data_IF_642050604498
#
_entry.id   IF_642050604498
#
_cell.length_a   1.000
_cell.length_b   1.000
_cell.length_c   1.000
_cell.angle_alpha   90.00
_cell.angle_beta   90.00
_cell.angle_gamma   90.00
#
_symmetry.space_group_name_H-M   'P 1'
#
loop_
_entity.id
_entity.type
_entity.pdbx_description
1 polymer ?
#
# COMPACT_ATOMS: atom_id res chain seq x y z
N UNK A 1 -20.25 -0.45 -9.16
CA UNK A 1 -19.02 -1.12 -10.53
C UNK A 1 -19.00 -2.70 -10.29
N UNK A 2 -18.28 -3.22 -11.05
CA UNK A 2 -17.67 -4.92 -10.63
C UNK A 2 -16.36 -4.42 -11.26
N UNK A 3 -15.30 -5.22 -9.96
CA UNK A 3 -13.74 -5.45 -10.36
C UNK A 3 -13.47 -6.44 -11.14
N UNK A 4 -13.15 -6.72 -12.28
CA UNK A 4 -12.40 -8.03 -12.37
C UNK A 4 -11.79 -8.46 -11.49
N UNK A 5 -11.40 -9.92 -11.52
CA UNK A 5 -10.63 -10.53 -11.05
C UNK A 5 -9.06 -10.49 -10.42
N UNK A 6 -8.68 -9.97 -12.06
CA UNK A 6 -7.08 -9.14 -12.24
C UNK A 6 -6.78 -7.98 -11.61
N UNK A 7 -8.03 -7.50 -11.41
CA UNK A 7 -7.73 -5.63 -10.49
C UNK A 7 -7.68 -4.59 -11.45
N UNK A 8 -7.12 -4.99 -12.94
CA UNK A 8 -7.40 -4.41 -13.97
C UNK A 8 -7.75 -4.02 -15.01
N UNK A 9 -9.24 -4.21 -14.93
CA UNK A 9 -10.75 -4.50 -15.63
C UNK A 9 -11.74 -3.63 -14.91
N UNK A 10 -12.47 -3.56 -15.45
CA UNK A 10 -13.93 -3.47 -14.63
C UNK A 10 -15.18 -2.87 -15.51
N UNK A 11 -16.43 -3.16 -14.85
CA UNK A 11 -17.88 -2.67 -15.79
C UNK A 11 -18.29 -1.70 -14.52
N UNK A 12 -18.60 -0.54 -15.27
CA UNK A 12 -19.32 0.36 -14.36
C UNK A 12 -20.55 0.65 -15.21
N UNK A 13 -21.94 0.82 -14.12
CA UNK A 13 -23.32 0.92 -14.90
C UNK A 13 -23.19 2.81 -15.47
N UNK A 14 -23.72 3.20 -15.73
CA UNK A 14 -24.30 4.70 -16.51
C UNK A 14 -24.36 5.36 -15.51
N UNK A 15 -24.54 5.08 -13.95
CA UNK A 15 -24.27 6.52 -13.11
C UNK A 15 -22.99 6.55 -12.73
N UNK A 16 -22.47 5.25 -12.37
CA UNK A 16 -20.69 4.98 -11.81
C UNK A 16 -19.76 5.64 -13.30
N UNK A 17 -19.97 5.80 -13.99
CA UNK A 17 -19.53 6.30 -15.44
C UNK A 17 -19.82 8.04 -15.40
N UNK A 18 -20.91 8.61 -15.11
CA UNK A 18 -21.14 9.95 -14.73
C UNK A 18 -20.64 10.36 -13.82
N UNK A 19 -20.90 10.04 -12.51
CA UNK A 19 -20.01 10.19 -11.69
C UNK A 19 -18.40 10.05 -11.66
N UNK A 20 -17.86 9.29 -12.47
CA UNK A 20 -16.55 9.36 -12.84
C UNK A 20 -16.03 10.10 -13.69
N UNK A 21 -17.24 11.42 -14.21
CA UNK A 21 -16.99 12.45 -15.59
C UNK A 21 -16.67 11.44 -16.75
N UNK A 22 -16.88 10.37 -16.85
CA UNK A 22 -16.56 9.76 -18.26
C UNK A 22 -17.50 9.56 -18.98
N UNK A 23 -17.54 10.04 -20.30
CA UNK A 23 -18.25 10.74 -21.39
C UNK A 23 -18.11 10.24 -22.83
N UNK A 24 -19.16 10.13 -23.77
CA UNK A 24 -18.81 9.93 -25.64
C UNK A 24 -17.75 11.02 -25.77
N UNK A 25 -17.55 11.80 -24.93
CA UNK A 25 -16.46 13.13 -25.29
C UNK A 25 -14.78 12.28 -24.77
N UNK A 26 -14.91 11.54 -23.46
CA UNK A 26 -13.89 11.21 -22.84
C UNK A 26 -12.76 10.28 -24.17
N UNK A 27 -11.26 10.80 -23.87
CA UNK A 27 -10.19 9.93 -24.78
C UNK A 27 -9.99 8.97 -23.63
N UNK A 28 -9.61 7.44 -24.69
CA UNK A 28 -8.86 6.80 -23.93
C UNK A 28 -7.27 7.43 -23.26
N UNK A 29 -6.88 6.78 -21.97
CA UNK A 29 -5.97 7.71 -21.39
C UNK A 29 -4.88 6.78 -21.78
N UNK A 30 -3.41 6.93 -21.81
CA UNK A 30 -2.30 6.35 -22.28
C UNK A 30 -2.34 5.35 -21.64
N UNK A 31 -1.89 3.81 -22.12
CA UNK A 31 -2.03 2.73 -21.40
C UNK A 31 -3.41 2.36 -20.88
N UNK A 32 -4.78 2.93 -21.59
CA UNK A 32 -5.96 2.16 -21.14
C UNK A 32 -6.82 2.45 -22.29
N UNK A 33 -8.59 2.26 -22.17
CA UNK A 33 -9.38 1.75 -23.03
C UNK A 33 -10.55 1.93 -22.31
N UNK A 34 -11.56 2.70 -22.97
CA UNK A 34 -12.76 2.85 -22.41
C UNK A 34 -13.42 2.52 -23.68
N UNK A 35 -13.93 0.89 -23.40
CA UNK A 35 -14.94 0.71 -24.23
C UNK A 35 -16.16 0.65 -24.60
N UNK A 36 -16.27 0.82 -25.74
CA UNK A 36 -17.45 1.83 -26.43
C UNK A 36 -18.62 1.04 -27.30
N UNK A 37 -19.79 1.26 -26.96
CA UNK A 37 -21.10 0.53 -28.07
C UNK A 37 -20.61 0.63 -29.06
N UNK A 38 -21.19 -0.40 -30.09
CA UNK A 38 -20.82 -0.51 -31.90
C UNK A 38 -21.41 0.58 -32.36
N UNK A 39 -20.65 0.87 -32.81
CA UNK A 39 -20.54 1.60 -34.12
C UNK A 39 -21.18 3.39 -33.39
N UNK A 40 -20.67 3.43 -31.76
CA UNK A 40 -20.79 5.20 -31.35
C UNK A 40 -19.86 5.51 -30.09
N UNK A 41 -19.86 6.51 -30.35
CA UNK A 41 -18.50 7.34 -28.78
C UNK A 41 -19.34 6.76 -27.89
N UNK A 42 -20.18 6.34 -27.02
CA UNK A 42 -20.96 6.31 -25.92
C UNK A 42 -20.23 5.19 -25.23
N UNK A 43 -20.14 5.36 -23.92
CA UNK A 43 -18.89 4.08 -23.62
C UNK A 43 -19.79 2.79 -23.10
N UNK A 44 -19.64 1.57 -23.08
CA UNK A 44 -20.29 0.53 -22.84
C UNK A 44 -20.45 0.40 -21.42
N UNK A 45 -19.55 1.21 -20.35
CA UNK A 45 -19.23 0.79 -19.19
C UNK A 45 -18.20 -0.17 -18.92
N UNK A 46 -17.15 -0.79 -19.74
CA UNK A 46 -15.77 -1.46 -19.54
C UNK A 46 -15.21 -1.35 -19.99
N UNK A 47 -14.30 -0.82 -18.62
CA UNK A 47 -12.83 0.21 -18.50
C UNK A 47 -12.06 -0.60 -18.38
N UNK A 48 -10.40 -0.74 -19.28
CA UNK A 48 -9.42 -1.73 -19.20
C UNK A 48 -8.30 -0.03 -18.48
N UNK A 49 -7.00 -1.05 -18.03
CA UNK A 49 -6.07 -0.43 -17.02
C UNK A 49 -5.87 1.01 -16.75
N UNK A 50 -5.29 1.91 -17.34
CA UNK A 50 -5.32 3.16 -16.74
C UNK A 50 -6.85 3.90 -16.92
N UNK A 51 -7.94 3.32 -17.80
CA UNK A 51 -9.38 3.88 -17.69
C UNK A 51 -9.76 3.21 -16.22
N UNK A 52 -9.38 2.19 -16.20
CA UNK A 52 -10.07 1.69 -14.95
C UNK A 52 -9.32 2.55 -13.47
N UNK A 53 -7.86 2.43 -13.57
CA UNK A 53 -7.89 3.42 -12.32
C UNK A 53 -7.90 4.83 -12.29
N UNK A 54 -7.94 5.45 -13.35
CA UNK A 54 -8.63 6.38 -13.54
C UNK A 54 -10.10 6.80 -12.92
N UNK A 55 -10.95 6.30 -12.81
CA UNK A 55 -12.32 5.56 -12.77
C UNK A 55 -12.00 5.57 -11.21
N UNK A 56 -11.03 4.58 -10.77
CA UNK A 56 -10.87 4.26 -9.15
C UNK A 56 -10.66 5.54 -8.24
N UNK A 57 -9.53 6.26 -9.26
CA UNK A 57 -9.44 6.75 -8.27
C UNK A 57 -10.34 8.55 -8.49
N UNK A 58 -10.81 8.86 -9.37
CA UNK A 58 -12.30 9.61 -9.59
C UNK A 58 -13.31 8.98 -8.11
N UNK A 59 -13.22 7.78 -7.92
CA UNK A 59 -15.00 7.03 -7.57
C UNK A 59 -13.87 7.26 -6.13
N UNK A 60 -12.71 7.32 -5.89
CA UNK A 60 -12.11 7.23 -4.15
C UNK A 60 -12.60 8.79 -3.37
N UNK A 61 -12.94 9.86 -4.49
CA UNK A 61 -13.08 11.22 -4.07
C UNK A 61 -14.20 11.20 -3.31
N UNK A 62 -15.28 10.06 -3.85
CA UNK A 62 -16.81 10.03 -2.93
C UNK A 62 -16.56 9.27 -1.61
N UNK A 63 -15.24 8.81 -0.99
CA UNK A 63 -15.25 8.59 0.21
C UNK A 63 -14.52 8.86 1.31
N UNK A 64 -16.11 9.43 2.05
CA UNK A 64 -16.11 10.68 2.45
C UNK A 64 -15.73 9.55 4.22
N UNK A 65 -15.14 11.05 5.10
CA UNK A 65 -15.44 10.36 6.67
C UNK A 65 -16.50 9.64 6.89
N UNK A 66 -17.73 9.49 6.80
CA UNK A 66 -18.56 8.57 7.50
C UNK A 66 -18.61 6.99 6.78
N UNK A 67 -18.39 7.00 5.12
CA UNK A 67 -17.82 5.95 4.61
C UNK A 67 -16.69 5.21 5.22
N UNK A 68 -15.55 6.01 5.58
CA UNK A 68 -14.28 5.50 6.03
C UNK A 68 -14.82 5.07 7.37
N UNK A 69 -15.21 5.76 7.99
CA UNK A 69 -15.67 5.41 9.32
C UNK A 69 -16.49 3.97 9.40
N UNK A 70 -17.48 3.43 8.57
CA UNK A 70 -18.19 2.16 8.11
C UNK A 70 -17.53 1.35 7.81
N UNK A 71 -16.62 1.81 6.91
CA UNK A 71 -15.45 0.34 6.31
C UNK A 71 -15.08 0.08 7.41
N UNK A 72 -13.75 0.97 8.35
CA UNK A 72 -13.68 0.25 9.63
C UNK A 72 -13.89 -0.27 10.85
N UNK A 73 -15.38 -0.04 10.71
CA UNK A 73 -16.53 -0.63 11.44
C UNK A 73 -16.75 -2.21 10.87
N UNK A 74 -17.00 -2.24 9.91
CA UNK A 74 -17.13 -3.59 9.30
C UNK A 74 -15.81 -4.17 9.16
N UNK A 75 -14.82 -4.07 9.01
CA UNK A 75 -13.31 -4.66 9.02
C UNK A 75 -13.55 -5.00 9.99
N UNK A 76 -13.01 -4.36 11.34
CA UNK A 76 -13.21 -4.16 12.64
C UNK A 76 -14.42 -5.62 13.41
N UNK A 77 -15.65 -5.87 12.79
CA UNK A 77 -16.47 -6.51 12.62
C UNK A 77 -16.42 -7.76 12.13
N UNK A 78 -15.47 -8.00 10.95
CA UNK A 78 -15.25 -9.48 10.69
C UNK A 78 -13.69 -9.67 11.25
N UNK A 79 -13.10 -9.09 11.86
CA UNK A 79 -12.18 -9.71 12.61
C UNK A 79 -12.41 -10.18 13.90
N UNK A 80 -13.03 -9.52 14.90
CA UNK A 80 -13.47 -9.75 16.02
C UNK A 80 -14.53 -11.35 15.55
N UNK A 81 -15.08 -11.28 14.69
CA UNK A 81 -15.86 -12.69 13.85
C UNK A 81 -15.39 -13.67 13.91
N UNK A 82 -13.94 -13.80 13.46
CA UNK A 82 -13.54 -14.81 13.73
C UNK A 82 -12.20 -14.60 14.57
N UNK A 83 -12.08 -14.58 16.19
CA UNK A 83 -11.61 -14.15 17.65
C UNK A 83 -10.42 -13.48 17.56
N UNK A 84 -9.78 -12.54 16.57
CA UNK A 84 -8.98 -11.53 16.12
C UNK A 84 -9.22 -10.67 17.05
N UNK A 85 -8.37 -10.48 18.03
CA UNK A 85 -8.57 -9.11 18.60
C UNK A 85 -7.29 -7.93 18.97
N UNK A 86 -6.66 -8.39 17.60
CA UNK A 86 -5.79 -7.16 17.53
C UNK A 86 -5.42 -7.32 15.91
N UNK A 87 -5.81 -5.89 15.19
CA UNK A 87 -4.85 -6.22 14.01
C UNK A 87 -4.30 -4.89 13.79
N UNK A 88 -3.45 -4.90 12.60
CA UNK A 88 -2.61 -4.28 11.76
C UNK A 88 -2.93 -3.65 10.86
N UNK A 89 -3.12 -1.97 10.36
CA UNK A 89 -3.12 -1.46 9.46
C UNK A 89 -1.77 -0.95 8.65
N UNK A 90 -1.60 -1.58 7.87
CA UNK A 90 -0.18 -2.15 7.41
C UNK A 90 0.32 -1.14 5.95
N UNK A 91 -0.46 -0.08 5.97
CA UNK A 91 -0.19 1.41 4.93
C UNK A 91 -0.98 2.03 5.16
N UNK A 92 -1.19 2.80 6.91
CA UNK A 92 -2.18 3.74 7.10
C UNK A 92 -2.03 5.25 5.87
N UNK A 93 -2.97 5.60 5.77
CA UNK A 93 -3.28 6.68 5.04
C UNK A 93 -3.34 7.73 6.02
N UNK A 94 -3.23 9.62 5.59
CA UNK A 94 -3.73 10.33 6.82
C UNK A 94 -5.51 9.97 7.04
N UNK A 95 -6.41 9.76 5.99
CA UNK A 95 -7.64 9.60 5.91
C UNK A 95 -8.81 8.30 6.84
N UNK A 96 -7.03 7.33 6.56
CA UNK A 96 -7.51 6.15 7.55
C UNK A 96 -7.11 6.22 8.97
N UNK A 97 -5.76 6.85 9.25
CA UNK A 97 -5.64 7.72 10.40
C UNK A 97 -6.55 8.26 11.26
N UNK A 98 -7.65 9.51 10.41
CA UNK A 98 -8.23 10.18 11.26
C UNK A 98 -9.81 9.09 11.51
N UNK A 99 -10.03 8.43 10.32
CA UNK A 99 -10.99 7.58 10.77
C UNK A 99 -10.96 6.75 12.57
N UNK A 100 -9.79 5.90 12.02
CA UNK A 100 -9.16 5.10 13.05
C UNK A 100 -9.02 6.09 14.62
N UNK A 101 -8.73 7.34 14.91
CA UNK A 101 -8.73 8.71 15.41
C UNK A 101 -9.94 8.41 16.21
N UNK A 102 -11.18 9.16 15.31
CA UNK A 102 -12.66 8.92 15.24
C UNK A 102 -13.54 8.04 15.90
N UNK A 103 -12.60 7.00 15.52
CA UNK A 103 -13.09 5.54 16.17
C UNK A 103 -13.09 5.39 17.47
N UNK A 104 -11.36 5.76 18.18
CA UNK A 104 -11.04 5.62 19.43
C UNK A 104 -11.43 6.72 20.09
N UNK A 105 -11.91 7.82 19.67
CA UNK A 105 -12.35 8.83 20.49
C UNK A 105 -13.44 8.63 21.39
N UNK A 106 -14.47 8.00 20.08
CA UNK A 106 -15.97 7.31 20.47
C UNK A 106 -16.39 6.27 20.77
N UNK A 107 -15.02 5.59 21.20
CA UNK A 107 -15.14 4.00 21.84
C UNK A 107 -16.25 2.90 20.68
N UNK A 108 -15.97 3.09 19.58
CA UNK A 108 -15.85 2.47 18.48
C UNK A 108 -15.16 1.29 18.11
N UNK A 109 -13.83 1.38 18.67
CA UNK A 109 -13.35 0.11 18.24
C UNK A 109 -13.44 -1.21 19.34
N UNK A 110 -13.43 -2.27 18.66
CA UNK A 110 -13.62 -3.56 19.14
C UNK A 110 -12.46 -4.30 19.38
N UNK A 111 -11.54 -3.84 19.09
CA UNK A 111 -10.21 -4.68 18.79
C UNK A 111 -9.11 -3.84 18.90
N UNK A 112 -7.99 -3.96 18.96
CA UNK A 112 -6.89 -3.03 19.13
C UNK A 112 -6.27 -3.43 18.13
N UNK A 113 -5.86 -1.67 17.75
CA UNK A 113 -5.70 -1.60 15.95
C UNK A 113 -4.48 -0.81 16.32
N UNK A 114 -3.24 -1.06 15.43
CA UNK A 114 -1.93 -0.60 15.56
C UNK A 114 -1.61 -0.02 14.21
N UNK A 115 -1.84 1.34 13.74
CA UNK A 115 -1.22 1.54 12.52
C UNK A 115 0.19 2.13 12.26
N UNK A 116 0.58 1.57 11.18
CA UNK A 116 1.96 2.02 10.46
C UNK A 116 1.24 3.27 9.32
N UNK A 117 1.76 3.84 9.12
CA UNK A 117 1.73 5.53 8.13
C UNK A 117 2.89 5.16 6.99
N UNK A 118 1.91 5.37 6.09
CA UNK A 118 2.79 5.57 4.98
C UNK A 118 4.00 6.20 5.02
N UNK A 119 5.24 5.78 4.91
CA UNK A 119 6.47 6.88 5.25
C UNK A 119 6.54 8.33 4.05
N UNK A 120 6.08 7.64 2.82
CA UNK A 120 6.09 9.08 1.86
C UNK A 120 5.18 9.68 1.52
N UNK A 121 3.94 9.70 2.00
CA UNK A 121 2.93 10.08 1.85
C UNK A 121 1.85 10.49 2.74
N UNK A 122 2.25 10.26 4.23
CA UNK A 122 1.28 10.07 5.26
C UNK A 122 2.20 10.01 7.05
N UNK A 123 3.50 10.42 6.74
CA UNK A 123 4.42 10.57 7.66
C UNK A 123 3.78 11.42 8.71
N UNK A 124 2.70 12.66 8.07
CA UNK A 124 2.93 13.84 9.30
C UNK A 124 2.55 13.12 10.38
N UNK A 125 1.47 12.42 10.75
CA UNK A 125 0.35 12.08 11.38
C UNK A 125 1.47 11.61 12.63
N UNK A 126 2.69 10.46 12.30
CA UNK A 126 3.34 10.20 13.33
C UNK A 126 3.86 11.33 14.53
N UNK A 127 3.64 12.75 14.26
CA UNK A 127 4.03 13.39 15.60
C UNK A 127 2.58 13.60 16.69
N UNK A 128 1.68 12.89 16.74
CA UNK A 128 0.81 12.89 17.23
C UNK A 128 0.52 12.43 18.54
N UNK A 129 -0.31 12.41 19.42
CA UNK A 129 -0.46 11.64 20.74
C UNK A 129 -0.75 10.32 21.05
N UNK A 130 -0.87 9.49 19.75
CA UNK A 130 -1.18 8.27 18.83
C UNK A 130 0.45 7.21 18.83
N UNK A 131 1.29 8.12 19.09
CA UNK A 131 2.18 7.34 18.16
C UNK A 131 3.23 7.28 19.76
N UNK A 132 2.74 6.30 20.71
CA UNK A 132 3.27 5.61 22.06
C UNK A 132 3.28 4.67 22.17
N UNK A 133 3.82 3.55 22.97
CA UNK A 133 3.67 2.37 22.96
C UNK A 133 2.37 1.82 23.87
N UNK A 134 1.59 2.53 24.33
CA UNK A 134 0.59 2.55 24.75
C UNK A 134 -1.08 2.68 23.64
N UNK A 135 -2.05 2.06 24.17
CA UNK A 135 -3.09 2.44 23.42
C UNK A 135 -4.48 3.05 24.17
N UNK A 136 -4.02 4.01 23.35
CA UNK A 136 -5.81 5.17 23.83
C UNK A 136 -6.81 4.87 23.07
N UNK A 137 -8.01 3.82 23.63
CA UNK A 137 -8.91 3.84 23.83
C UNK A 137 -8.98 2.44 22.58
N UNK A 138 -8.02 1.44 22.34
CA UNK A 138 -7.46 0.43 21.38
C UNK A 138 -6.59 1.12 20.26
N UNK A 139 -6.44 2.27 20.11
CA UNK A 139 -6.01 2.75 18.98
C UNK A 139 -4.57 2.85 19.52
N UNK A 140 -3.29 2.60 18.29
CA UNK A 140 -1.97 3.53 18.88
C UNK A 140 -1.50 3.41 17.44
N UNK A 141 -0.21 4.48 16.98
CA UNK A 141 0.44 4.48 15.93
C UNK A 141 1.99 3.41 16.28
N UNK A 142 2.08 2.14 15.12
CA UNK A 142 3.21 1.44 15.75
C UNK A 142 4.90 1.93 14.71
N UNK A 143 4.63 2.98 13.89
CA UNK A 143 5.50 3.20 13.45
C UNK A 143 5.60 3.54 11.66
N UNK A 144 6.28 3.48 11.03
CA UNK A 144 6.26 3.61 9.65
C UNK A 144 6.10 2.06 8.39
N UNK A 145 5.64 2.20 7.30
CA UNK A 145 5.39 1.70 6.52
C UNK A 145 6.41 2.34 5.04
N UNK A 146 7.39 1.37 4.61
CA UNK A 146 8.00 1.48 2.70
C UNK A 146 7.70 0.67 2.56
N UNK A 147 7.69 0.18 0.93
CA UNK A 147 7.32 0.07 -0.04
C UNK A 147 9.07 -0.34 -0.90
N UNK A 148 9.58 -0.75 -1.19
CA UNK A 148 11.07 -1.28 -1.58
C UNK A 148 10.65 -1.57 -3.20
N UNK A 149 9.53 -2.76 -3.60
CA UNK A 149 9.37 -3.08 -4.80
C UNK A 149 7.61 -3.95 -4.90
N UNK A 150 7.86 -4.07 -5.96
CA UNK A 150 6.17 -4.57 -6.49
C UNK A 150 6.17 -6.44 -6.04
N UNK A 151 5.38 -6.88 -6.57
CA UNK A 151 4.77 -8.57 -6.50
C UNK A 151 5.11 -9.36 -7.10
N UNK A 152 6.19 -10.69 -7.19
CA UNK A 152 5.89 -11.83 -7.55
C UNK A 152 4.55 -12.14 -8.60
N UNK A 153 3.57 -12.21 -8.26
CA UNK A 153 2.08 -12.51 -8.74
C UNK A 153 2.10 -11.26 -10.12
N UNK A 154 2.50 -9.95 -10.01
CA UNK A 154 2.77 -9.26 -10.84
C UNK A 154 3.81 -9.15 -11.78
N UNK A 155 4.79 -10.25 -11.32
CA UNK A 155 6.52 -10.31 -11.47
C UNK A 155 7.28 -8.70 -11.93
N UNK A 156 6.73 -7.29 -10.77
CA UNK A 156 7.25 -6.25 -10.20
C UNK A 156 7.81 -6.30 -8.75
N UNK A 157 8.17 -7.64 -8.66
CA UNK A 157 9.45 -7.45 -7.69
C UNK A 157 10.73 -7.90 -8.02
N UNK A 158 11.76 -7.20 -7.07
CA UNK A 158 13.18 -6.58 -7.86
C UNK A 158 14.08 -8.18 -7.61
N UNK A 159 14.07 -8.46 -8.19
CA UNK A 159 14.79 -9.86 -8.31
C UNK A 159 16.49 -9.28 -8.66
N UNK A 160 17.16 -10.18 -8.42
CA UNK A 160 18.78 -10.01 -8.75
C UNK A 160 19.30 -10.98 -9.74
N UNK A 161 18.38 -11.90 -10.12
CA UNK A 161 18.30 -12.56 -11.35
C UNK A 161 17.08 -12.17 -12.34
N UNK A 162 17.18 -11.80 -13.71
CA UNK A 162 16.12 -12.44 -14.93
C UNK A 162 14.83 -13.14 -14.03
N UNK A 163 13.70 -13.08 -14.47
CA UNK A 163 12.50 -13.79 -14.27
C UNK A 163 12.82 -14.77 -15.05
N UNK A 164 12.17 -16.04 -15.00
CA UNK A 164 12.29 -17.05 -15.70
C UNK A 164 11.71 -16.70 -16.76
N UNK A 165 10.44 -16.68 -16.82
CA UNK A 165 9.04 -15.77 -18.02
C UNK A 165 9.13 -14.58 -17.64
N UNK A 166 9.93 -13.57 -18.36
CA UNK A 166 9.49 -12.38 -18.55
C UNK A 166 8.12 -11.92 -18.81
N UNK A 167 7.50 -10.66 -18.28
CA UNK A 167 5.93 -10.13 -18.53
C UNK A 167 6.14 -10.01 -20.29
N UNK A 168 5.23 -10.27 -21.06
CA UNK A 168 4.56 -9.80 -22.36
C UNK A 168 5.01 -8.51 -22.41
N UNK A 169 6.58 -8.36 -23.68
CA UNK A 169 6.76 -6.97 -23.88
C UNK A 169 7.86 -6.73 -23.07
N UNK A 170 8.69 -7.17 -22.32
CA UNK A 170 9.34 -7.15 -21.51
C UNK A 170 10.93 -7.98 -22.29
N UNK A 171 12.16 -7.34 -22.05
CA UNK A 171 13.14 -8.04 -22.30
C UNK A 171 13.69 -9.17 -21.44
N UNK A 172 14.41 -10.33 -22.04
CA UNK A 172 14.41 -11.62 -21.47
C UNK A 172 15.67 -11.02 -19.82
N UNK A 173 15.91 -10.13 -19.73
CA UNK A 173 17.07 -9.57 -19.00
C UNK A 173 15.96 -8.95 -17.85
N UNK A 174 14.90 -8.76 -17.82
CA UNK A 174 13.65 -8.07 -16.99
C UNK A 174 13.74 -8.69 -15.45
N UNK A 175 13.91 -8.19 -14.69
CA UNK A 175 14.60 -8.86 -13.12
C UNK A 175 13.36 -7.94 -12.17
N UNK A 176 12.32 -7.24 -12.94
CA UNK A 176 11.36 -6.31 -11.86
C UNK A 176 12.51 -4.99 -11.70
N UNK A 177 12.00 -4.03 -10.55
CA UNK A 177 12.35 -2.65 -10.32
C UNK A 177 12.14 -2.14 -8.91
N UNK A 178 13.37 -1.71 -8.37
CA UNK A 178 12.68 -0.66 -7.21
C UNK A 178 11.96 0.65 -6.99
N UNK A 179 11.29 0.44 -6.23
CA UNK A 179 10.47 1.47 -5.74
C UNK A 179 11.55 2.88 -5.57
N UNK A 180 12.60 2.84 -4.86
CA UNK A 180 13.86 3.82 -4.25
C UNK A 180 14.65 3.27 -4.92
N UNK A 181 15.09 4.40 -5.23
CA UNK A 181 17.45 4.37 -5.11
C UNK A 181 17.55 4.59 -3.58
N UNK A 182 18.55 3.91 -4.13
CA UNK A 182 20.01 3.19 -2.96
C UNK A 182 19.58 3.88 -1.33
N UNK A 183 20.06 5.79 -1.87
CA UNK A 183 20.32 6.61 -1.03
C UNK A 183 18.46 7.03 -0.26
N UNK A 184 17.68 7.50 -1.52
CA UNK A 184 16.07 7.28 -0.71
C UNK A 184 15.84 6.16 0.31
N UNK A 185 16.35 4.76 0.18
CA UNK A 185 15.38 4.40 1.05
C UNK A 185 16.23 4.45 2.27
N UNK A 186 17.79 4.41 2.05
CA UNK A 186 18.71 4.72 3.04
C UNK A 186 18.25 5.81 3.85
N UNK A 187 17.86 7.22 2.95
CA UNK A 187 17.29 7.67 3.94
C UNK A 187 15.94 8.17 4.66
N UNK A 188 15.09 7.05 4.38
CA UNK A 188 13.75 7.07 4.84
C UNK A 188 14.08 5.87 5.78
N UNK A 189 14.82 4.86 5.77
CA UNK A 189 15.00 4.12 7.05
C UNK A 189 16.30 5.06 8.24
N UNK A 190 16.75 6.21 7.85
CA UNK A 190 17.11 6.64 8.89
C UNK A 190 16.89 7.46 9.56
N UNK A 191 15.94 8.00 8.95
CA UNK A 191 14.63 8.83 9.43
C UNK A 191 13.52 8.12 10.75
N UNK A 192 13.36 7.53 9.99
CA UNK A 192 12.11 6.51 10.77
C UNK A 192 13.14 5.86 12.35
N UNK A 193 14.55 5.67 11.57
CA UNK A 193 15.10 5.13 13.39
C UNK A 193 15.72 6.05 14.29
N UNK A 194 16.05 7.66 13.39
CA UNK A 194 16.03 8.56 14.39
C UNK A 194 15.30 8.58 15.12
N UNK A 195 14.10 9.03 14.73
CA UNK A 195 12.69 9.06 15.17
C UNK A 195 12.08 7.84 16.31
N UNK A 196 13.25 6.80 16.80
CA UNK A 196 12.41 5.78 16.57
C UNK A 196 11.38 4.66 16.53
N UNK A 197 11.03 5.09 15.23
CA UNK A 197 9.47 4.59 14.95
C UNK A 197 10.35 3.43 14.29
N UNK A 198 9.33 1.81 14.13
CA UNK A 198 9.45 0.63 13.74
C UNK A 198 9.40 0.82 12.72
N UNK A 199 9.65 0.23 11.50
CA UNK A 199 10.07 0.24 10.11
C UNK A 199 9.37 -1.15 9.63
N UNK A 200 8.46 -1.54 9.13
CA UNK A 200 7.55 -2.68 8.40
C UNK A 200 7.79 -2.14 6.75
N UNK A 201 8.88 -3.25 6.05
CA UNK A 201 9.08 -2.59 4.39
C UNK A 201 8.52 -3.97 4.19
N UNK A 202 7.67 -3.36 2.90
CA UNK A 202 7.27 -4.76 1.91
C UNK A 202 8.97 -4.78 0.84
N UNK A 203 9.14 -6.00 0.81
CA UNK A 203 10.34 -6.46 0.09
C UNK A 203 9.86 -8.07 -0.43
N UNK A 204 9.61 -8.30 -1.56
CA UNK A 204 9.63 -9.81 -2.31
C UNK A 204 10.88 -10.10 -2.57
N UNK A 205 10.82 -9.61 -3.35
CA UNK A 205 11.74 -9.78 -4.76
C UNK A 205 13.72 -9.81 -3.83
N UNK A 206 14.52 -10.66 -3.83
CA UNK A 206 16.13 -10.66 -3.27
C UNK A 206 16.70 -9.60 -3.31
N UNK A 207 16.84 -8.86 -4.51
CA UNK A 207 17.23 -7.07 -4.66
C UNK A 207 17.08 -6.59 -3.90
N UNK A 208 15.39 -6.42 -3.18
CA UNK A 208 14.41 -5.60 -2.74
C UNK A 208 15.22 -5.80 -1.56
N UNK A 209 14.88 -6.69 -1.22
CA UNK A 209 15.73 -7.35 0.48
C UNK A 209 17.26 -6.77 0.97
N UNK A 210 17.82 -6.91 -0.72
CA UNK A 210 19.39 -6.60 0.17
C UNK A 210 19.06 -4.72 0.18
N UNK A 211 18.45 -4.87 -0.97
CA UNK A 211 18.47 -3.03 -0.50
C UNK A 211 18.43 -2.65 0.49
N UNK A 212 17.09 -3.51 1.64
CA UNK A 212 16.29 -3.15 3.17
C UNK A 212 17.53 -3.67 3.77
N UNK A 213 18.38 -4.63 3.81
CA UNK A 213 19.45 -5.07 4.73
C UNK A 213 20.40 -3.99 4.89
N UNK A 214 20.58 -3.20 3.84
CA UNK A 214 21.38 -2.55 3.91
C UNK A 214 21.60 -1.06 3.96
N UNK A 215 19.90 -0.63 3.53
CA UNK A 215 19.62 0.55 4.29
C UNK A 215 19.52 0.31 6.31
N UNK A 216 19.15 -0.57 6.61
CA UNK A 216 19.32 -0.83 7.87
C UNK A 216 20.62 -0.95 8.55
N UNK A 217 21.24 -1.91 7.77
CA UNK A 217 22.69 -1.76 7.97
C UNK A 217 23.62 -0.40 8.56
N UNK A 218 23.58 0.04 7.66
CA UNK A 218 24.50 1.75 7.06
C UNK A 218 23.60 2.91 8.23
N UNK A 219 21.90 2.43 8.28
CA UNK A 219 21.47 3.46 9.61
C UNK A 219 21.70 2.75 11.14
N UNK A 220 21.68 1.68 11.20
CA UNK A 220 22.40 0.80 12.33
C UNK A 220 24.12 1.78 12.59
N UNK A 221 24.62 1.73 11.59
CA UNK A 221 26.50 2.05 11.84
C UNK A 221 26.46 3.14 12.12
N UNK A 222 25.50 4.26 11.62
CA UNK A 222 25.15 5.78 11.73
C UNK A 222 25.04 6.21 13.17
N UNK A 223 23.56 5.46 13.65
CA UNK A 223 23.11 5.98 14.35
C UNK A 223 23.47 5.38 15.95
N UNK A 224 23.99 3.98 15.66
CA UNK A 224 24.18 3.24 16.83
C UNK A 224 23.41 1.56 16.58
N UNK A 225 23.77 0.73 17.04
CA UNK A 225 23.27 -0.69 16.99
C UNK A 225 21.71 -0.51 18.29
N UNK A 226 20.59 -0.45 17.84
CA UNK A 226 19.58 -0.79 18.72
C UNK A 226 18.33 -1.71 18.43
N UNK A 227 17.41 -2.05 20.01
CA UNK A 227 16.77 -3.08 19.20
C UNK A 227 14.93 -2.35 18.74
N UNK A 228 15.45 -2.36 17.22
CA UNK A 228 14.34 -1.06 16.59
C UNK A 228 13.63 -2.23 16.05
N UNK A 229 13.69 -3.20 15.89
CA UNK A 229 13.02 -4.37 15.14
C UNK A 229 12.09 -3.84 13.61
N UNK A 230 12.98 -3.66 12.81
CA UNK A 230 12.60 -3.53 11.65
C UNK A 230 11.96 -4.48 11.06
N UNK A 231 11.03 -4.70 10.37
CA UNK A 231 10.34 -6.15 10.29
C UNK A 231 10.28 -6.17 8.09
N UNK A 232 11.12 -7.19 7.87
CA UNK A 232 10.48 -7.84 6.36
C UNK A 232 8.91 -8.06 6.05
N UNK A 233 8.44 -7.59 5.71
CA UNK A 233 7.06 -8.21 4.97
C UNK A 233 7.05 -8.63 3.73
N UNK A 234 6.71 -9.99 3.74
CA UNK A 234 6.63 -11.07 2.67
C UNK A 234 8.36 -11.59 2.47
N UNK A 235 9.35 -11.07 2.15
CA UNK A 235 10.08 -11.60 1.77
C UNK A 235 10.48 -13.34 1.04
N UNK A 236 9.34 -13.19 0.10
CA UNK A 236 8.83 -14.45 -0.78
C UNK A 236 10.42 -14.92 -1.43
N UNK A 237 11.45 -14.22 -1.92
CA UNK A 237 12.00 -15.03 -2.52
C UNK A 237 13.75 -14.59 -1.76
N UNK A 238 13.54 -14.21 -0.76
CA UNK A 238 14.63 -14.30 -0.08
C UNK A 238 15.63 -15.48 0.02
N UNK A 239 17.38 -15.04 0.04
CA UNK A 239 18.98 -15.84 -0.37
C UNK A 239 18.70 -16.46 1.24
N UNK A 240 19.47 -17.59 1.14
CA UNK A 240 19.86 -17.96 2.29
C UNK A 240 20.89 -17.53 2.82
N UNK A 241 22.08 -16.06 2.22
CA UNK A 241 22.91 -15.28 2.52
C UNK A 241 22.05 -14.06 3.24
N UNK A 242 21.11 -14.25 2.73
CA UNK A 242 20.44 -12.92 3.61
C UNK A 242 19.59 -13.26 4.82
N UNK A 243 19.52 -14.65 5.29
CA UNK A 243 18.31 -14.89 6.70
C UNK A 243 19.68 -14.75 7.66
N UNK A 244 21.26 -15.07 7.35
CA UNK A 244 21.73 -14.84 8.44
C UNK A 244 22.54 -13.38 8.87
N UNK A 245 21.77 -12.13 8.03
CA UNK A 245 22.18 -10.73 8.96
C UNK A 245 20.64 -10.08 8.96
#
# INVERSE_FOLDING_TARGET
>A
LIIHTSGHLSVANSKALELAGITSESEDPKGGIIRRMENSQEPNGVLEENAHFAMLFNLNKLIDSELQDRMLEASQSMYAKYGYTTAQEGRATSEGYEAMKRASKNDKLMIDLVAYADMVSSSDFMDSEYNTPEYTNHFRIGGVKLNFDGSPQGKTAWLSQPYFHPPHGQDKDYAGYPTFEDQQAYDYVETAFKNEWQVLTHANGDAAIEQFINAVTKANEKLGKQDRRPVLIHGQTMRQDQVDR
#
